data_IF_291134530089
#
_entry.id   IF_291134530089
#
_cell.length_a   1.000
_cell.length_b   1.000
_cell.length_c   1.000
_cell.angle_alpha   90.00
_cell.angle_beta   90.00
_cell.angle_gamma   90.00
#
_symmetry.space_group_name_H-M   'P 1'
#
loop_
_entity.id
_entity.type
_entity.pdbx_description
1 polymer ?
#
# COMPACT_ATOMS: atom_id res chain seq x y z
N UNK A 1 -12.94 -11.41 -4.56
CA UNK A 1 -11.49 -10.82 -4.39
C UNK A 1 -11.79 -9.52 -5.16
N UNK A 2 -11.87 -8.25 -4.05
CA UNK A 2 -11.51 -7.41 -5.11
C UNK A 2 -10.36 -7.30 -6.12
N UNK A 3 -10.25 -6.25 -7.06
CA UNK A 3 -8.95 -6.17 -8.13
C UNK A 3 -8.04 -5.90 -7.31
N UNK A 4 -8.46 -4.73 -6.37
CA UNK A 4 -7.12 -4.60 -5.47
C UNK A 4 -6.91 -5.08 -4.19
N UNK A 5 -7.61 -5.85 -4.09
CA UNK A 5 -7.17 -7.07 -2.65
C UNK A 5 -6.12 -8.15 -3.57
N UNK A 6 -6.53 -8.38 -4.94
CA UNK A 6 -5.30 -9.46 -5.66
C UNK A 6 -4.03 -9.17 -5.53
N UNK A 7 -4.07 -7.31 -6.13
CA UNK A 7 -2.97 -6.57 -6.28
C UNK A 7 -2.27 -6.72 -4.47
N UNK A 8 -2.70 -6.34 -3.83
CA UNK A 8 -1.99 -6.12 -2.38
C UNK A 8 -1.42 -7.62 -1.84
N UNK A 9 -2.56 -8.57 -2.75
CA UNK A 9 -1.62 -9.78 -1.92
C UNK A 9 -1.01 -10.33 -2.93
N UNK A 10 -0.68 -9.78 -4.57
CA UNK A 10 0.40 -10.17 -5.34
C UNK A 10 1.84 -9.33 -5.04
N UNK A 11 1.72 -8.24 -4.39
CA UNK A 11 2.41 -7.27 -4.13
C UNK A 11 3.15 -7.95 -3.04
N UNK A 12 2.64 -8.63 -2.04
CA UNK A 12 3.22 -8.85 -0.34
C UNK A 12 3.97 -10.21 -1.01
N UNK A 13 3.44 -10.96 -1.59
CA UNK A 13 3.94 -12.64 -2.57
C UNK A 13 5.46 -11.95 -3.17
N UNK A 14 5.83 -11.26 -3.56
CA UNK A 14 6.67 -10.57 -4.50
C UNK A 14 7.35 -9.66 -3.73
N UNK A 15 7.42 -9.31 -2.22
CA UNK A 15 8.47 -8.90 -1.60
C UNK A 15 9.27 -10.04 -0.51
N UNK A 16 11.09 -9.79 -1.45
CA UNK A 16 11.77 -10.39 -1.04
C UNK A 16 12.76 -9.85 -0.26
N UNK A 17 13.62 -10.42 0.50
CA UNK A 17 14.74 -10.03 0.88
C UNK A 17 14.38 -9.08 2.01
N UNK A 18 15.50 -8.06 3.03
CA UNK A 18 15.49 -7.25 3.74
C UNK A 18 15.50 -6.12 3.78
N UNK A 19 14.94 -5.38 2.17
CA UNK A 19 14.96 -4.42 1.81
C UNK A 19 14.25 -4.27 0.23
N UNK A 20 13.38 -3.59 -0.15
CA UNK A 20 13.05 -2.66 -1.59
C UNK A 20 13.73 -1.88 -2.26
N UNK A 21 13.63 -1.45 -3.16
CA UNK A 21 13.71 -0.34 -3.88
C UNK A 21 12.94 0.66 -3.60
N UNK A 22 13.23 1.70 -2.99
CA UNK A 22 12.01 2.97 -2.96
C UNK A 22 11.21 3.50 -4.23
N UNK A 23 12.35 2.98 -5.59
CA UNK A 23 11.49 3.46 -6.40
C UNK A 23 10.07 2.39 -7.01
N UNK A 24 10.58 1.08 -6.87
CA UNK A 24 9.56 0.50 -6.60
C UNK A 24 8.29 -0.08 -5.74
N UNK A 25 9.14 0.84 -4.47
CA UNK A 25 7.60 1.02 -3.99
C UNK A 25 7.30 2.50 -4.29
N UNK A 26 7.50 2.95 -4.42
CA UNK A 26 6.96 4.55 -4.89
C UNK A 26 5.80 4.25 -6.10
N UNK A 27 6.45 2.85 -7.33
CA UNK A 27 5.30 2.90 -7.80
C UNK A 27 4.44 2.40 -7.70
N UNK A 28 4.47 1.29 -6.89
CA UNK A 28 3.37 0.37 -6.45
C UNK A 28 2.05 1.33 -5.50
N UNK A 29 2.69 2.29 -5.08
CA UNK A 29 2.17 2.92 -3.73
C UNK A 29 1.20 3.77 -5.29
N UNK A 30 1.81 4.72 -6.06
CA UNK A 30 0.93 5.22 -7.18
C UNK A 30 0.35 4.33 -8.22
N UNK A 31 0.14 3.16 -8.45
CA UNK A 31 -0.54 2.01 -8.65
C UNK A 31 -1.95 1.90 -8.09
N UNK A 32 -1.34 1.46 -6.77
CA UNK A 32 -2.63 1.52 -5.42
C UNK A 32 -3.06 2.50 -5.89
N UNK A 33 -2.43 3.70 -5.86
CA UNK A 33 -3.96 5.13 -5.85
C UNK A 33 -4.66 5.13 -6.56
N UNK A 34 -4.04 4.91 -8.15
CA UNK A 34 -4.90 4.99 -9.03
C UNK A 34 -6.22 3.70 -8.94
N UNK A 35 -5.96 2.62 -8.42
CA UNK A 35 -6.90 1.42 -8.23
C UNK A 35 -7.98 1.67 -7.21
N UNK A 36 -7.09 2.94 -6.03
CA UNK A 36 -8.29 2.83 -5.22
C UNK A 36 -9.23 4.01 -5.25
N UNK A 37 -9.22 4.79 -6.61
CA UNK A 37 -10.26 5.58 -6.94
C UNK A 37 -11.54 5.20 -6.84
N UNK A 38 -11.55 6.60 -5.78
CA UNK A 38 -13.56 6.07 -5.16
C UNK A 38 -13.22 5.82 -3.75
N UNK A 39 -12.19 5.44 -3.26
CA UNK A 39 -11.94 4.61 -1.96
C UNK A 39 -11.25 5.90 -0.56
N UNK A 40 -11.65 7.02 -0.52
CA UNK A 40 -11.40 8.16 -0.01
C UNK A 40 -10.42 7.53 1.20
N UNK A 41 -11.05 6.68 1.85
CA UNK A 41 -10.20 5.88 3.42
C UNK A 41 -8.61 5.06 2.83
N UNK A 42 -8.43 4.35 1.92
CA UNK A 42 -7.76 3.61 1.28
C UNK A 42 -6.36 4.83 0.57
N UNK A 43 -6.86 5.55 -0.52
CA UNK A 43 -6.36 6.89 -0.59
C UNK A 43 -5.49 7.58 0.93
N UNK A 44 -6.17 7.80 1.45
CA UNK A 44 -5.52 8.47 2.68
C UNK A 44 -3.99 7.94 3.30
N UNK A 45 -4.49 6.52 3.02
CA UNK A 45 -3.76 5.37 4.11
C UNK A 45 -1.99 5.34 2.60
N UNK A 46 -2.09 5.32 1.69
CA UNK A 46 -1.99 5.56 0.09
C UNK A 46 -0.63 6.86 -0.01
N UNK A 47 -1.49 7.93 0.48
CA UNK A 47 -1.44 9.18 0.46
C UNK A 47 0.15 9.62 2.06
N UNK A 48 -0.54 8.74 2.88
CA UNK A 48 0.38 9.01 4.01
C UNK A 48 1.86 8.01 4.31
N UNK A 49 1.76 6.85 3.37
CA UNK A 49 2.79 5.78 3.30
C UNK A 49 3.51 6.42 2.11
N UNK A 50 3.35 7.47 0.72
CA UNK A 50 4.36 8.00 0.48
C UNK A 50 4.75 8.72 0.82
N UNK A 51 4.31 9.92 1.69
CA UNK A 51 4.94 11.16 3.05
C UNK A 51 6.00 10.41 4.08
N UNK A 52 5.52 9.16 4.21
CA UNK A 52 6.49 8.94 5.34
C UNK A 52 7.37 7.95 5.13
N UNK A 53 7.88 7.68 3.99
CA UNK A 53 8.27 6.44 3.31
C UNK A 53 9.82 6.61 3.63
N UNK A 54 10.34 5.68 4.67
CA UNK A 54 11.75 5.59 5.00
C UNK A 54 12.85 5.26 3.69
N UNK A 55 14.18 5.97 4.15
CA UNK A 55 15.06 5.70 3.40
C UNK A 55 15.12 6.62 2.19
N UNK A 56 16.58 6.77 2.08
CA UNK A 56 16.53 7.78 0.52
C UNK A 56 16.41 6.82 -0.98
N UNK A 57 17.18 5.26 -0.91
CA UNK A 57 17.04 4.51 -2.07
C UNK A 57 16.22 3.61 -1.49
N UNK A 58 16.57 2.94 -0.42
CA UNK A 58 16.26 1.54 0.05
C UNK A 58 15.35 1.57 0.84
N UNK A 59 14.06 1.15 1.24
CA UNK A 59 12.95 0.96 2.32
C UNK A 59 12.90 -0.72 2.77
N UNK A 60 13.40 -0.63 3.69
CA UNK A 60 12.93 -1.87 4.45
C UNK A 60 11.51 -2.74 4.16
N UNK A 61 11.69 -3.80 3.87
CA UNK A 61 10.39 -4.91 3.71
C UNK A 61 9.89 -4.50 4.27
N UNK A 62 10.10 -5.03 5.76
CA UNK A 62 9.05 -4.86 7.10
C UNK A 62 8.48 -3.86 6.99
N UNK A 63 8.81 -2.84 6.56
CA UNK A 63 7.78 -1.54 6.65
C UNK A 63 7.09 -1.02 5.73
N UNK A 64 7.90 -1.86 4.22
CA UNK A 64 6.60 -2.21 3.48
C UNK A 64 5.35 -2.97 3.90
N UNK A 65 5.76 -4.28 4.18
CA UNK A 65 4.87 -5.24 4.41
C UNK A 65 3.72 -4.60 5.15
N UNK A 66 4.29 -4.28 6.37
CA UNK A 66 3.05 -3.21 7.12
C UNK A 66 2.27 -2.38 6.76
N UNK A 67 2.67 -1.48 5.90
CA UNK A 67 1.81 -0.59 4.91
C UNK A 67 0.72 -1.34 3.92
N UNK A 68 0.96 -2.25 3.47
CA UNK A 68 0.86 -3.37 2.65
C UNK A 68 -0.85 -3.78 3.28
N UNK A 69 -0.50 -4.23 4.58
CA UNK A 69 -1.23 -4.74 5.80
C UNK A 69 -2.34 -3.45 6.02
N UNK A 70 -2.05 -2.47 6.24
CA UNK A 70 -2.71 -1.76 6.69
C UNK A 70 -3.64 -1.19 5.41
N UNK A 71 -3.19 -1.07 4.29
CA UNK A 71 -4.26 -0.53 3.26
C UNK A 71 -4.45 -1.77 2.90
N UNK A 72 -4.16 -2.94 3.03
CA UNK A 72 -5.36 -4.27 2.59
C UNK A 72 -6.43 -4.54 3.74
N UNK A 73 -6.70 -3.91 5.23
CA UNK A 73 -7.34 -4.13 6.04
C UNK A 73 -8.72 -2.90 5.53
N UNK A 74 -7.85 -2.02 5.18
CA UNK A 74 -8.89 -0.54 5.10
C UNK A 74 -9.87 -1.50 3.80
N UNK A 75 -9.25 -1.89 2.72
CA UNK A 75 -9.93 -2.32 1.28
C UNK A 75 -11.07 -3.55 2.00
N UNK A 76 -10.61 -4.63 2.67
CA UNK A 76 -11.76 -5.26 3.48
C UNK A 76 -12.72 -4.85 4.04
N UNK A 77 -12.30 -4.20 4.88
CA UNK A 77 -13.52 -3.31 5.78
C UNK A 77 -13.37 -1.58 5.73
N UNK A 78 -13.85 -1.61 4.55
CA UNK A 78 -14.45 0.07 4.50
C UNK A 78 -14.85 0.89 5.32
N UNK A 79 -13.92 2.12 5.84
CA UNK A 79 -14.83 2.52 6.98
C UNK A 79 -16.53 2.71 6.79
N UNK A 80 -17.45 2.45 7.47
CA UNK A 80 -18.74 2.53 7.17
C UNK A 80 -18.76 4.48 7.35
N UNK A 81 -19.47 5.16 6.57
CA UNK A 81 -19.73 6.75 6.53
C UNK A 81 -20.21 6.54 7.62
N UNK A 82 -19.65 7.48 9.28
CA UNK A 82 -20.23 7.53 9.79
C UNK A 82 -21.05 8.95 9.62
N UNK A 83 -22.38 9.30 9.58
CA UNK A 83 -23.21 9.95 8.54
C UNK A 83 -23.33 10.93 9.92
#
# INVERSE_FOLDING_TARGET
MNELETMIATMRSVVEGEVCSRSRVVDALLDLRLEATGRPDVLELIDAALAEMPGRTMVPSAWWLERLDLIGLAVVHPSEPVG
#
